data_IF_129407364237
#
_entry.id   IF_129407364237
#
_cell.length_a   1.000
_cell.length_b   1.000
_cell.length_c   1.000
_cell.angle_alpha   90.00
_cell.angle_beta   90.00
_cell.angle_gamma   90.00
#
_symmetry.space_group_name_H-M   'P 1'
#
loop_
_entity.id
_entity.type
_entity.pdbx_description
1 polymer ?
#
# COMPACT_ATOMS: atom_id res chain seq x y z
N UNK A 1 -21.11 -9.04 -6.64
CA UNK A 1 -20.03 -9.49 -5.60
C UNK A 1 -19.84 -8.48 -4.57
N UNK A 2 -19.31 -6.88 -5.26
CA UNK A 2 -18.95 -6.07 -4.68
C UNK A 2 -20.23 -5.44 -3.95
N UNK A 3 -21.61 -5.23 -4.61
CA UNK A 3 -22.46 -4.59 -4.18
C UNK A 3 -23.33 -5.31 -2.76
N UNK A 4 -22.85 -6.92 -3.00
CA UNK A 4 -23.12 -7.65 -1.46
C UNK A 4 -22.83 -7.31 -0.93
N UNK A 5 -21.30 -7.12 -0.46
CA UNK A 5 -20.17 -6.52 0.50
C UNK A 5 -20.70 -5.27 1.18
N UNK A 6 -20.76 -3.87 -0.28
CA UNK A 6 -21.12 -2.51 0.18
C UNK A 6 -22.41 -2.77 1.46
N UNK A 7 -23.43 -3.57 0.99
CA UNK A 7 -24.98 -4.10 1.39
C UNK A 7 -24.77 -4.75 2.79
N UNK A 8 -23.56 -5.82 2.55
CA UNK A 8 -23.42 -5.91 4.24
C UNK A 8 -22.73 -5.35 4.97
N UNK A 9 -21.68 -4.72 4.73
CA UNK A 9 -21.35 -3.64 5.41
C UNK A 9 -22.03 -2.27 5.85
N UNK A 10 -22.86 -1.86 4.61
CA UNK A 10 -23.92 -0.72 5.52
C UNK A 10 -25.03 -1.05 6.39
N UNK A 11 -25.19 -2.26 6.24
CA UNK A 11 -26.33 -2.66 7.61
C UNK A 11 -25.69 -3.17 8.63
N UNK A 12 -24.56 -3.64 8.85
CA UNK A 12 -23.85 -4.40 9.83
C UNK A 12 -22.69 -3.03 10.43
N UNK A 13 -22.49 -1.84 9.67
CA UNK A 13 -21.49 -1.34 10.70
C UNK A 13 -22.73 -0.60 11.67
N UNK A 14 -24.00 -0.13 11.12
CA UNK A 14 -24.70 0.66 12.03
C UNK A 14 -25.26 0.11 13.18
N UNK A 15 -24.88 -1.06 13.35
CA UNK A 15 -25.74 -2.30 14.36
C UNK A 15 -24.42 -2.66 15.20
N UNK A 16 -23.37 -2.34 14.96
CA UNK A 16 -22.13 -2.78 15.81
C UNK A 16 -21.71 -1.02 16.57
N UNK A 17 -21.21 -0.66 15.58
CA UNK A 17 -20.39 0.52 16.57
C UNK A 17 -21.96 1.81 17.24
N UNK A 18 -21.38 2.17 18.14
CA UNK A 18 -22.07 3.04 18.92
C UNK A 18 -21.83 4.60 17.98
N UNK A 19 -22.86 5.80 17.92
CA UNK A 19 -22.74 6.88 18.12
C UNK A 19 -22.17 7.66 18.67
N UNK A 20 -21.93 6.91 20.13
CA UNK A 20 -21.17 8.33 21.01
C UNK A 20 -20.10 6.97 21.74
N UNK A 21 -20.39 7.66 22.98
CA UNK A 21 -19.59 6.89 23.95
C UNK A 21 -19.43 5.37 24.30
N UNK A 22 -19.11 4.59 23.98
CA UNK A 22 -19.09 3.12 23.87
C UNK A 22 -18.72 2.44 25.72
N UNK A 23 -20.12 1.67 25.91
CA UNK A 23 -20.04 1.20 27.32
C UNK A 23 -19.54 -0.07 27.40
N UNK A 24 -18.80 -0.56 26.36
CA UNK A 24 -18.54 -2.18 26.27
C UNK A 24 -18.04 -2.78 24.82
N UNK A 25 -16.65 -1.71 24.81
CA UNK A 25 -15.91 -1.76 23.33
C UNK A 25 -15.43 -3.10 22.77
N UNK A 26 -15.12 -3.88 24.63
CA UNK A 26 -15.22 -5.91 24.06
C UNK A 26 -16.07 -6.24 23.09
N UNK A 27 -17.07 -6.02 23.46
CA UNK A 27 -18.27 -6.35 22.92
C UNK A 27 -18.54 -5.93 21.52
N UNK A 28 -18.49 -4.77 21.22
CA UNK A 28 -18.24 -3.81 19.98
C UNK A 28 -17.28 -4.65 19.26
N UNK A 29 -15.85 -4.78 19.54
CA UNK A 29 -14.51 -5.09 18.80
C UNK A 29 -15.19 -7.20 18.05
N UNK A 30 -15.43 -7.56 19.30
CA UNK A 30 -16.28 -9.23 19.06
C UNK A 30 -16.92 -9.37 17.46
N UNK A 31 -18.22 -7.98 17.64
CA UNK A 31 -18.69 -8.32 16.61
C UNK A 31 -18.36 -7.91 15.59
N UNK A 32 -17.76 -6.50 15.18
CA UNK A 32 -17.02 -5.74 14.58
C UNK A 32 -15.87 -7.04 13.90
N UNK A 33 -15.09 -7.94 14.60
CA UNK A 33 -14.59 -8.77 14.17
C UNK A 33 -15.26 -10.13 13.46
N UNK A 34 -16.10 -10.22 14.34
CA UNK A 34 -17.05 -11.61 13.82
C UNK A 34 -17.73 -11.68 12.54
N UNK A 35 -18.69 -10.10 12.22
CA UNK A 35 -19.73 -9.90 11.60
C UNK A 35 -18.87 -8.89 9.86
N UNK A 36 -17.51 -8.22 10.59
CA UNK A 36 -17.16 -7.34 9.37
C UNK A 36 -16.01 -7.89 8.77
N UNK A 37 -15.10 -7.96 9.70
CA UNK A 37 -13.90 -8.35 9.13
C UNK A 37 -13.40 -10.09 9.22
N UNK A 38 -13.81 -10.68 10.05
CA UNK A 38 -13.54 -12.57 9.43
C UNK A 38 -14.33 -13.09 8.68
N UNK A 39 -15.31 -12.07 7.64
CA UNK A 39 -15.85 -12.48 6.15
C UNK A 39 -14.60 -12.19 5.35
N UNK A 40 -14.03 -10.91 5.30
CA UNK A 40 -13.32 -10.42 4.36
C UNK A 40 -11.66 -10.94 4.53
N UNK A 41 -11.09 -11.47 5.73
CA UNK A 41 -10.20 -12.26 6.29
C UNK A 41 -10.40 -13.88 5.59
N UNK A 42 -11.61 -14.20 5.46
CA UNK A 42 -11.66 -16.05 4.65
C UNK A 42 -12.00 -15.50 3.27
N UNK A 43 -12.25 -14.52 2.83
CA UNK A 43 -12.64 -14.09 1.37
C UNK A 43 -11.34 -13.50 0.67
N UNK A 44 -9.88 -13.13 1.11
CA UNK A 44 -8.84 -12.49 1.27
C UNK A 44 -8.15 -14.03 1.63
N UNK A 45 -7.78 -14.65 2.41
CA UNK A 45 -7.21 -16.04 2.58
C UNK A 45 -7.56 -16.73 1.27
N UNK A 46 -8.97 -16.82 1.31
CA UNK A 46 -9.10 -18.04 0.63
C UNK A 46 -9.57 -19.44 0.89
N UNK A 47 -8.97 -19.59 2.19
CA UNK A 47 -8.95 -20.71 3.15
C UNK A 47 -8.78 -19.92 4.55
N UNK A 48 -8.82 -20.56 5.39
CA UNK A 48 -9.36 -20.45 7.51
C UNK A 48 -8.26 -19.45 7.29
N UNK A 49 -8.19 -18.16 7.88
CA UNK A 49 -7.06 -16.90 8.48
C UNK A 49 -5.81 -17.68 9.25
N UNK A 50 -6.38 -18.28 9.88
CA UNK A 50 -5.24 -18.89 10.56
C UNK A 50 -4.16 -19.32 9.75
N UNK A 51 -4.01 -20.41 8.51
CA UNK A 51 -3.42 -20.02 7.66
C UNK A 51 -3.20 -19.25 6.75
N UNK A 52 -4.14 -18.72 6.24
CA UNK A 52 -4.14 -18.43 4.98
C UNK A 52 -3.15 -16.48 5.29
N UNK A 53 -3.03 -16.07 6.29
CA UNK A 53 -2.78 -15.13 6.30
C UNK A 53 -1.22 -15.48 7.03
N UNK A 54 0.04 -16.20 7.66
CA UNK A 54 0.99 -16.99 7.19
C UNK A 54 1.41 -17.14 6.24
N UNK A 55 0.62 -17.75 5.26
CA UNK A 55 0.82 -18.01 3.66
C UNK A 55 1.36 -16.97 2.93
N UNK A 56 0.33 -16.04 3.35
CA UNK A 56 0.25 -14.26 2.68
C UNK A 56 1.23 -13.51 3.12
N UNK A 57 2.08 -13.75 4.58
CA UNK A 57 3.11 -12.86 4.17
C UNK A 57 4.68 -13.64 4.04
N UNK A 58 4.44 -14.85 4.24
CA UNK A 58 5.32 -15.62 3.85
C UNK A 58 5.64 -15.54 2.01
N UNK A 59 4.16 -15.21 1.24
CA UNK A 59 4.46 -14.94 -0.14
C UNK A 59 4.84 -13.32 -0.19
N UNK A 60 4.82 -12.63 0.81
CA UNK A 60 5.33 -11.16 0.62
C UNK A 60 6.35 -10.94 0.01
N UNK A 61 6.46 -10.86 -1.54
CA UNK A 61 7.64 -10.38 -1.97
C UNK A 61 8.24 -8.74 -1.74
N UNK A 62 9.49 -8.56 -1.84
CA UNK A 62 9.80 -7.07 -1.88
C UNK A 62 8.73 -6.45 -3.05
N UNK A 63 8.54 -5.57 -2.94
CA UNK A 63 8.15 -4.47 -4.02
C UNK A 63 9.30 -4.16 -5.16
N UNK A 64 8.97 -4.41 -6.39
CA UNK A 64 10.10 -4.20 -7.23
C UNK A 64 10.11 -1.92 -7.08
N UNK A 65 9.05 -1.34 -6.39
CA UNK A 65 8.93 0.10 -6.32
C UNK A 65 9.90 -0.06 -4.99
N UNK A 66 10.57 1.08 -4.61
CA UNK A 66 11.41 1.32 -3.49
C UNK A 66 9.80 2.21 -2.21
N UNK A 67 9.45 3.49 -2.87
CA UNK A 67 8.54 4.00 -2.56
C UNK A 67 8.62 4.68 -1.14
N UNK A 68 10.12 5.10 -0.83
CA UNK A 68 10.32 5.41 0.74
C UNK A 68 10.23 6.73 0.64
N UNK A 69 8.99 6.98 1.17
CA UNK A 69 8.91 8.74 1.89
C UNK A 69 10.11 9.41 2.02
N UNK A 70 10.31 10.22 2.15
CA UNK A 70 11.61 10.97 3.15
C UNK A 70 11.14 12.20 3.67
N UNK A 71 11.98 12.01 4.67
CA UNK A 71 11.70 12.97 5.90
C UNK A 71 12.49 14.07 5.68
N UNK A 72 12.39 15.27 6.25
CA UNK A 72 12.64 16.15 6.45
C UNK A 72 14.14 16.00 6.73
N UNK A 73 15.28 17.06 5.55
CA UNK A 73 16.65 16.76 6.31
C UNK A 73 17.29 15.68 5.53
N UNK A 74 16.68 14.72 4.93
CA UNK A 74 17.13 13.83 4.03
C UNK A 74 17.75 13.89 2.83
N UNK A 75 18.77 13.57 2.04
CA UNK A 75 19.23 13.57 1.07
C UNK A 75 18.66 12.86 -0.14
N UNK A 76 18.63 13.81 -1.26
CA UNK A 76 17.48 13.18 -2.49
C UNK A 76 18.80 13.34 -3.76
N UNK A 77 18.37 12.22 -4.45
CA UNK A 77 19.13 12.33 -5.66
C UNK A 77 18.68 12.41 -7.15
N UNK A 78 18.88 13.27 -7.94
CA UNK A 78 18.15 13.40 -9.40
C UNK A 78 19.13 13.21 -10.22
N UNK A 79 18.96 12.15 -11.15
CA UNK A 79 20.13 11.85 -12.23
C UNK A 79 20.03 12.86 -13.60
N UNK A 80 20.82 13.97 -13.76
CA UNK A 80 20.68 14.88 -14.98
C UNK A 80 20.77 14.14 -16.42
N UNK A 81 20.67 13.19 -16.37
CA UNK A 81 21.20 12.25 -17.53
C UNK A 81 19.65 11.36 -17.52
N UNK A 82 19.58 11.17 -16.91
CA UNK A 82 18.43 9.95 -16.99
C UNK A 82 17.06 10.24 -16.38
N UNK A 83 16.93 11.53 -15.61
CA UNK A 83 15.45 11.81 -15.27
C UNK A 83 14.97 12.33 -16.16
N UNK A 84 13.41 11.60 -16.23
CA UNK A 84 12.44 11.77 -17.16
C UNK A 84 12.13 13.70 -16.97
N UNK A 85 11.71 13.78 -15.76
CA UNK A 85 11.87 15.16 -15.40
C UNK A 85 12.61 15.79 -13.87
N UNK A 86 12.51 16.80 -13.48
CA UNK A 86 13.30 17.74 -12.43
C UNK A 86 12.82 17.17 -11.48
N UNK A 87 11.48 16.28 -11.15
CA UNK A 87 10.78 15.91 -9.81
C UNK A 87 11.57 14.53 -9.33
N UNK A 88 11.83 13.57 -10.71
CA UNK A 88 12.44 12.40 -10.50
C UNK A 88 13.66 12.14 -9.12
N UNK A 89 13.40 11.56 -8.51
CA UNK A 89 14.72 11.69 -7.18
C UNK A 89 14.88 10.17 -6.67
N UNK A 90 15.82 9.65 -6.39
CA UNK A 90 16.16 8.95 -5.71
C UNK A 90 16.53 8.78 -3.86
N UNK A 91 16.08 8.23 -3.19
CA UNK A 91 16.91 8.11 -1.63
C UNK A 91 18.58 7.31 -2.22
N UNK A 92 18.80 7.49 -0.80
CA UNK A 92 20.58 7.45 -0.77
C UNK A 92 20.79 6.04 -1.04
N UNK A 93 20.49 5.02 -0.51
CA UNK A 93 19.91 3.74 -0.82
C UNK A 93 20.05 3.18 -2.73
N UNK A 94 19.25 3.47 -2.87
CA UNK A 94 18.72 3.69 -4.67
C UNK A 94 19.76 3.96 -5.05
N UNK A 95 20.18 5.00 -5.07
CA UNK A 95 21.05 5.95 -5.45
C UNK A 95 22.15 5.08 -5.67
N UNK A 96 22.74 5.00 -4.41
CA UNK A 96 24.30 4.26 -4.29
C UNK A 96 23.89 2.91 -4.77
N UNK A 97 23.05 1.82 -5.30
CA UNK A 97 22.74 0.70 -5.63
C UNK A 97 22.27 0.87 -7.25
N UNK A 98 22.43 1.66 -7.94
CA UNK A 98 22.31 1.86 -9.57
C UNK A 98 23.23 2.44 -10.45
N UNK A 99 23.12 2.44 -11.33
CA UNK A 99 23.55 3.00 -12.51
C UNK A 99 24.18 4.32 -12.52
N UNK A 100 23.25 5.20 -11.98
CA UNK A 100 22.86 6.82 -11.73
C UNK A 100 24.20 7.44 -11.00
N UNK A 101 24.93 6.76 -10.00
CA UNK A 101 26.09 7.10 -9.44
C UNK A 101 27.38 7.75 -9.93
N UNK A 102 27.05 7.05 -11.46
CA UNK A 102 28.55 7.36 -12.16
C UNK A 102 27.78 8.00 -13.68
N UNK A 103 26.66 8.71 -13.11
CA UNK A 103 26.17 9.75 -14.01
C UNK A 103 26.12 11.07 -13.32
N UNK A 104 25.84 12.47 -14.49
CA UNK A 104 25.72 13.56 -13.74
C UNK A 104 24.66 13.87 -12.97
N UNK A 105 24.81 13.72 -11.74
CA UNK A 105 23.81 13.72 -10.96
C UNK A 105 23.43 15.29 -10.04
N UNK A 106 22.51 15.80 -9.14
CA UNK A 106 21.87 16.63 -8.09
C UNK A 106 21.94 15.88 -6.93
N UNK A 107 22.62 16.30 -5.84
CA UNK A 107 22.04 15.97 -4.58
C UNK A 107 21.22 17.20 -3.85
N UNK A 108 20.02 16.96 -3.21
CA UNK A 108 19.14 18.21 -2.46
C UNK A 108 18.62 17.41 -1.33
N UNK A 109 18.60 18.49 -0.13
CA UNK A 109 17.54 17.75 1.24
C UNK A 109 16.58 18.18 1.01
N UNK A 110 15.29 17.01 1.31
CA UNK A 110 14.27 17.18 1.28
C UNK A 110 13.94 18.04 1.76
N UNK A 111 12.37 18.31 1.74
CA UNK A 111 11.62 19.77 2.97
C UNK A 111 10.60 18.60 3.89
N UNK A 112 10.84 17.48 3.16
CA UNK A 112 10.18 16.47 4.04
C UNK A 112 8.64 15.94 2.37
N UNK A 113 8.43 14.72 3.05
CA UNK A 113 7.39 14.43 1.89
C UNK A 113 7.90 13.97 0.52
N UNK A 114 6.88 13.48 -0.55
CA UNK A 114 7.60 12.72 -1.88
C UNK A 114 7.90 11.74 -1.68
N UNK A 115 8.53 10.76 -2.56
CA UNK A 115 8.84 9.42 -2.73
C UNK A 115 9.87 8.99 -3.25
N UNK A 116 11.07 7.91 -3.21
CA UNK A 116 12.00 7.24 -4.35
C UNK A 116 11.21 6.89 -5.44
N UNK A 117 11.55 7.35 -6.46
CA UNK A 117 11.01 7.04 -7.89
C UNK A 117 11.61 6.09 -8.47
N UNK A 118 12.34 4.93 -7.36
CA UNK A 118 13.60 3.39 -7.70
C UNK A 118 12.53 2.79 -7.99
N UNK A 119 12.21 2.19 -9.16
CA UNK A 119 11.69 1.04 -9.91
C UNK A 119 10.38 1.50 -11.01
N UNK A 120 10.09 2.96 -10.63
CA UNK A 120 9.06 3.39 -12.07
C UNK A 120 9.79 4.00 -13.21
N UNK A 121 9.48 3.07 -14.15
CA UNK A 121 10.18 3.16 -15.27
C UNK A 121 9.98 4.15 -16.01
N UNK A 122 8.62 4.98 -15.45
CA UNK A 122 8.37 6.25 -16.77
C UNK A 122 8.93 7.23 -15.70
N UNK A 123 9.51 7.14 -14.66
CA UNK A 123 10.99 7.94 -14.09
C UNK A 123 12.08 8.24 -14.80
N UNK A 124 12.41 7.41 -15.27
CA UNK A 124 14.06 7.25 -15.86
C UNK A 124 13.90 6.90 -17.23
N UNK A 125 14.87 7.32 -17.75
CA UNK A 125 14.94 7.00 -19.47
C UNK A 125 16.17 5.28 -19.29
N UNK A 126 16.88 4.94 -18.53
CA UNK A 126 17.33 4.03 -18.40
C UNK A 126 17.98 4.36 -16.76
N UNK A 127 17.91 2.69 -16.51
CA UNK A 127 17.92 2.31 -14.95
C UNK A 127 16.71 2.63 -14.14
N UNK A 128 15.87 2.25 -14.20
CA UNK A 128 14.75 2.68 -13.22
C UNK A 128 14.69 1.88 -12.06
N UNK A 129 15.78 0.96 -11.86
CA UNK A 129 15.65 -0.20 -10.77
C UNK A 129 17.25 0.03 -10.39
N UNK A 130 17.47 0.22 -8.69
CA UNK A 130 18.45 -0.58 -8.14
C UNK A 130 18.71 -1.70 -8.14
N UNK A 131 19.98 -2.20 -7.40
CA UNK A 131 19.52 -3.85 -7.18
C UNK A 131 19.26 -4.39 -6.20
N UNK A 132 18.68 -3.68 -5.17
CA UNK A 132 17.46 -3.80 -4.33
C UNK A 132 16.31 -4.52 -4.99
N UNK A 133 15.92 -3.43 -5.91
CA UNK A 133 14.44 -3.45 -6.40
C UNK A 133 14.54 -4.04 -7.77
N UNK A 134 15.24 -4.62 -8.17
CA UNK A 134 15.46 -5.06 -9.83
C UNK A 134 14.35 -6.50 -9.62
N UNK A 135 14.00 -6.56 -10.69
CA UNK A 135 12.71 -7.79 -10.96
C UNK A 135 13.46 -9.27 -11.20
N UNK A 136 13.40 -10.05 -10.49
CA UNK A 136 13.13 -11.61 -10.66
C UNK A 136 11.74 -12.13 -11.65
N UNK A 137 11.52 -11.79 -13.36
CA UNK A 137 10.46 -11.71 -14.01
C UNK A 137 9.24 -13.08 -14.41
N UNK A 138 9.60 -13.95 -13.32
CA UNK A 138 8.69 -14.75 -13.09
C UNK A 138 7.37 -15.14 -12.77
N UNK A 139 6.88 -13.83 -12.00
CA UNK A 139 5.10 -14.43 -11.36
C UNK A 139 4.54 -12.92 -11.37
N UNK A 140 3.61 -12.77 -12.98
CA UNK A 140 2.60 -11.82 -12.75
C UNK A 140 1.45 -11.61 -12.75
N UNK A 141 0.80 -13.41 -13.06
CA UNK A 141 -0.46 -13.03 -12.90
C UNK A 141 -1.59 -13.42 -11.74
N UNK A 142 -0.50 -14.27 -11.02
CA UNK A 142 -1.25 -14.11 -9.45
C UNK A 142 -1.25 -13.13 -8.36
N UNK A 143 -0.09 -12.06 -8.52
CA UNK A 143 -0.44 -10.76 -7.75
C UNK A 143 -0.80 -10.55 -8.63
N UNK A 144 -1.80 -10.02 -9.44
CA UNK A 144 -2.57 -9.09 -10.13
C UNK A 144 -4.07 -9.53 -9.71
N UNK A 145 -4.24 -10.65 -10.02
CA UNK A 145 -5.61 -11.09 -9.08
C UNK A 145 -5.72 -10.75 -7.48
N UNK A 146 -4.40 -11.12 -6.45
CA UNK A 146 -4.51 -10.57 -5.52
C UNK A 146 -4.68 -9.12 -5.17
N UNK A 147 -3.75 -8.36 -6.13
CA UNK A 147 -4.11 -6.93 -5.44
C UNK A 147 -5.61 -6.39 -6.30
N UNK A 148 -6.04 -7.44 -7.28
CA UNK A 148 -7.73 -6.85 -7.81
C UNK A 148 -8.30 -7.06 -6.42
N UNK A 149 -8.62 -8.25 -5.67
CA UNK A 149 -9.11 -8.82 -4.40
C UNK A 149 -9.01 -7.77 -3.72
N UNK A 150 -8.03 -7.34 -3.38
CA UNK A 150 -7.26 -6.34 -2.37
C UNK A 150 -8.24 -4.86 -2.54
N UNK A 151 -7.77 -4.12 -3.58
CA UNK A 151 -8.52 -3.03 -3.99
C UNK A 151 -10.13 -3.09 -4.00
N UNK A 152 -10.43 -4.05 -4.56
CA UNK A 152 -11.95 -4.65 -4.44
C UNK A 152 -12.40 -4.36 -2.83
N UNK A 153 -11.71 -4.91 -2.00
CA UNK A 153 -12.15 -4.78 -0.50
C UNK A 153 -12.12 -3.20 0.06
N UNK A 154 -10.75 -2.81 0.08
CA UNK A 154 -9.73 -1.39 0.17
C UNK A 154 -11.45 -0.53 -0.56
N UNK A 155 -12.01 -0.57 -1.50
CA UNK A 155 -13.16 0.38 -2.12
C UNK A 155 -14.13 0.18 -1.23
N UNK A 156 -14.59 -1.44 -1.29
CA UNK A 156 -16.05 -1.48 -0.53
C UNK A 156 -16.00 -0.80 0.74
N UNK A 157 -14.90 -0.64 1.49
CA UNK A 157 -15.06 -0.28 3.02
C UNK A 157 -14.50 0.93 2.74
N UNK A 158 -13.98 2.23 2.31
CA UNK A 158 -14.24 3.22 1.97
C UNK A 158 -15.04 3.77 1.83
N UNK A 159 -16.07 3.24 1.07
CA UNK A 159 -17.29 3.74 0.55
C UNK A 159 -18.25 3.51 2.01
N UNK A 160 -17.94 3.26 2.90
CA UNK A 160 -19.04 2.94 4.45
C UNK A 160 -18.14 3.59 5.65
N UNK A 161 -16.59 4.15 5.46
CA UNK A 161 -16.20 5.25 6.68
C UNK A 161 -16.72 6.50 6.55
N UNK A 162 -17.50 7.12 5.19
CA UNK A 162 -17.91 8.38 5.85
C UNK A 162 -19.33 8.26 6.32
N UNK A 163 -19.84 7.47 5.92
CA UNK A 163 -21.22 7.09 7.02
C UNK A 163 -20.91 7.40 8.28
N UNK A 164 -19.76 6.96 9.15
CA UNK A 164 -19.34 6.99 10.20
C UNK A 164 -18.63 8.31 10.64
N UNK A 165 -17.83 9.20 10.25
CA UNK A 165 -17.34 10.42 10.24
C UNK A 165 -17.74 11.33 10.28
N UNK A 166 -19.05 11.35 9.35
CA UNK A 166 -20.01 12.39 9.52
C UNK A 166 -21.43 12.23 10.66
N UNK A 167 -20.82 11.30 11.71
CA UNK A 167 -22.00 10.91 12.78
C UNK A 167 -20.92 11.23 14.04
N UNK A 168 -19.96 11.87 14.36
CA UNK A 168 -18.74 12.05 15.42
C UNK A 168 -19.03 13.79 15.07
N UNK A 169 -19.45 14.81 14.73
CA UNK A 169 -19.79 16.21 15.40
C UNK A 169 -21.17 16.40 16.10
#
# INVERSE_FOLDING_TARGET
>A
MLEKIYKHLAYYVPKIYCRGPNPAPQSEDLLAQQVLLGPMEWYLCGEDPAFGFQKLEQSNKPSHLCGRVFKVGEPTYSCRDCAVDPTCVLCMECFLGSVHREHRYRMTTSGGGGFCDCGDTEAWKEGPYCQKHEHNTSETEEEEVRIHRFWKLICAVAQVTPIWTENKI
#
